data_IF_427268654434
#
_entry.id   IF_427268654434
#
_cell.length_a   1.000
_cell.length_b   1.000
_cell.length_c   1.000
_cell.angle_alpha   90.00
_cell.angle_beta   90.00
_cell.angle_gamma   90.00
#
_symmetry.space_group_name_H-M   'P 1'
#
loop_
_entity.id
_entity.type
_entity.pdbx_description
1 polymer ?
#
# COMPACT_ATOMS: atom_id res chain seq x y z
N UNK A 1 -27.08 -7.44 0.51
CA UNK A 1 -26.34 -6.45 1.34
C UNK A 1 -26.33 -6.57 3.02
N UNK A 2 -26.52 -8.27 3.96
CA UNK A 2 -26.78 -8.15 5.46
C UNK A 2 -26.53 -9.10 6.31
N UNK A 3 -25.32 -9.93 5.23
CA UNK A 3 -25.13 -11.28 5.94
C UNK A 3 -23.47 -11.36 6.84
N UNK A 4 -23.46 -10.09 6.55
CA UNK A 4 -21.67 -10.16 6.85
C UNK A 4 -21.59 -9.49 8.46
N UNK A 5 -22.49 -9.33 9.68
CA UNK A 5 -22.54 -8.76 10.85
C UNK A 5 -22.91 -9.44 11.79
N UNK A 6 -23.00 -11.14 11.49
CA UNK A 6 -23.56 -12.03 12.48
C UNK A 6 -22.37 -12.49 13.06
N UNK A 7 -20.77 -12.40 12.19
CA UNK A 7 -19.66 -13.45 12.23
C UNK A 7 -18.94 -13.06 13.86
N UNK A 8 -18.99 -11.46 13.66
CA UNK A 8 -18.62 -10.82 14.97
C UNK A 8 -18.58 -10.86 16.52
N UNK A 9 -20.17 -10.84 16.63
CA UNK A 9 -20.85 -10.84 18.24
C UNK A 9 -20.24 -12.31 19.04
N UNK A 10 -20.55 -13.41 18.24
CA UNK A 10 -20.00 -14.81 19.06
C UNK A 10 -18.68 -14.67 19.58
N UNK A 11 -17.72 -14.26 18.34
CA UNK A 11 -15.73 -14.27 19.15
C UNK A 11 -15.96 -13.16 19.75
N UNK A 12 -16.72 -11.86 19.78
CA UNK A 12 -16.63 -10.65 21.19
C UNK A 12 -16.74 -11.57 22.45
N UNK A 13 -17.97 -12.44 22.44
CA UNK A 13 -18.66 -13.39 23.54
C UNK A 13 -17.75 -13.53 24.28
N UNK A 14 -16.84 -14.75 23.28
CA UNK A 14 -16.31 -15.63 23.95
C UNK A 14 -14.66 -15.07 24.48
N UNK A 15 -14.04 -14.12 23.63
CA UNK A 15 -12.92 -12.47 23.94
C UNK A 15 -13.33 -12.14 25.53
N UNK A 16 -14.85 -12.16 25.55
CA UNK A 16 -15.31 -11.45 27.03
C UNK A 16 -14.94 -12.21 27.79
N UNK A 17 -15.70 -14.02 27.68
CA UNK A 17 -15.28 -14.63 29.01
C UNK A 17 -13.91 -14.99 29.46
N UNK A 18 -12.83 -14.75 28.54
CA UNK A 18 -11.57 -15.21 28.66
C UNK A 18 -10.79 -13.95 29.70
N UNK A 19 -11.48 -13.13 29.03
CA UNK A 19 -10.91 -11.85 30.00
C UNK A 19 -11.36 -11.79 31.43
N UNK A 20 -12.46 -12.17 31.91
CA UNK A 20 -13.03 -12.85 33.65
C UNK A 20 -11.95 -13.69 33.86
N UNK A 21 -11.34 -14.65 33.32
CA UNK A 21 -10.38 -15.68 33.79
C UNK A 21 -8.98 -15.24 34.21
N UNK A 22 -8.50 -13.92 33.97
CA UNK A 22 -7.15 -14.14 33.53
C UNK A 22 -7.01 -12.23 33.86
N UNK A 23 -6.99 -11.16 34.69
CA UNK A 23 -6.74 -10.39 34.24
C UNK A 23 -5.13 -9.36 33.79
N UNK A 24 -4.22 -10.81 34.12
CA UNK A 24 -3.18 -10.17 33.06
C UNK A 24 -3.05 -10.26 31.62
N UNK A 25 -4.21 -10.99 31.58
CA UNK A 25 -4.09 -11.27 29.71
C UNK A 25 -4.96 -10.39 28.54
N UNK A 26 -5.89 -9.47 29.74
CA UNK A 26 -6.38 -9.09 28.99
C UNK A 26 -5.79 -7.70 28.26
N UNK A 27 -4.99 -7.28 28.48
CA UNK A 27 -3.93 -5.88 27.96
C UNK A 27 -3.63 -6.87 26.16
N UNK A 28 -2.96 -8.21 26.36
CA UNK A 28 -2.14 -8.76 25.05
C UNK A 28 -3.49 -9.22 24.25
N UNK A 29 -4.79 -9.82 24.44
CA UNK A 29 -5.81 -9.67 23.80
C UNK A 29 -6.77 -8.95 23.59
N UNK A 30 -6.16 -7.55 23.86
CA UNK A 30 -6.56 -6.60 23.33
C UNK A 30 -6.16 -6.00 22.21
N UNK A 31 -4.58 -6.14 22.28
CA UNK A 31 -3.71 -5.73 21.02
C UNK A 31 -3.87 -6.84 20.07
N UNK A 32 -3.94 -7.82 20.46
CA UNK A 32 -4.26 -8.86 19.32
C UNK A 32 -5.71 -8.05 18.63
N UNK A 33 -6.53 -8.18 19.03
CA UNK A 33 -8.08 -7.97 18.63
C UNK A 33 -7.58 -6.64 18.06
N UNK A 34 -7.20 -5.71 18.24
CA UNK A 34 -6.91 -4.04 17.79
C UNK A 34 -6.46 -4.41 16.34
N UNK A 35 -4.93 -5.29 16.34
CA UNK A 35 -4.25 -5.88 15.41
C UNK A 35 -5.04 -6.50 14.30
N UNK A 36 -6.10 -7.79 14.37
CA UNK A 36 -7.42 -8.20 13.35
C UNK A 36 -7.87 -7.00 13.24
N UNK A 37 -8.41 -5.95 13.86
CA UNK A 37 -9.39 -5.15 13.05
C UNK A 37 -9.08 -4.35 12.08
N UNK A 38 -7.13 -3.91 12.41
CA UNK A 38 -7.25 -3.04 11.44
C UNK A 38 -6.71 -4.30 10.12
N UNK A 39 -6.14 -5.11 10.16
CA UNK A 39 -5.75 -5.84 9.54
C UNK A 39 -7.17 -6.17 8.34
N UNK A 40 -7.86 -6.22 9.04
CA UNK A 40 -9.69 -6.32 8.00
C UNK A 40 -10.22 -5.01 7.20
N UNK A 41 -9.59 -3.95 8.25
CA UNK A 41 -9.58 -2.93 7.68
C UNK A 41 -9.10 -2.61 6.27
N UNK A 42 -7.96 -2.92 5.80
CA UNK A 42 -6.76 -2.99 5.72
C UNK A 42 -7.01 -4.10 4.29
N UNK A 43 -6.75 -5.32 4.55
CA UNK A 43 -7.90 -5.85 3.18
C UNK A 43 -9.11 -5.54 2.44
N UNK A 44 -9.68 -4.55 3.14
CA UNK A 44 -11.08 -3.90 2.51
C UNK A 44 -10.96 -2.93 1.55
N UNK A 45 -9.57 -1.96 1.89
CA UNK A 45 -9.23 -1.29 1.11
C UNK A 45 -8.40 -1.39 0.54
N UNK A 46 -7.26 -2.45 0.28
CA UNK A 46 -6.91 -3.16 -0.58
C UNK A 46 -7.67 -4.19 -1.98
N UNK A 47 -8.60 -4.80 -1.26
CA UNK A 47 -9.86 -5.43 -2.34
C UNK A 47 -10.69 -3.81 -3.08
N UNK A 48 -10.55 -2.79 -2.30
CA UNK A 48 -11.40 -1.83 -3.42
C UNK A 48 -10.90 -1.39 -4.78
N UNK A 49 -11.69 -1.17 -5.41
CA UNK A 49 -11.52 -0.99 -7.18
C UNK A 49 -11.00 0.32 -7.00
N UNK A 50 -11.22 1.09 -6.05
CA UNK A 50 -10.72 2.53 -6.26
C UNK A 50 -9.17 2.57 -5.57
N UNK A 51 -8.41 1.34 -4.76
CA UNK A 51 -7.49 1.42 -4.39
C UNK A 51 -5.93 1.38 -5.90
N UNK A 52 -7.27 0.83 -6.46
CA UNK A 52 -5.93 -0.01 -7.57
C UNK A 52 -6.47 0.99 -8.55
N UNK A 53 -7.59 1.85 -8.76
CA UNK A 53 -7.48 2.87 -9.65
C UNK A 53 -6.71 4.01 -9.29
N UNK A 54 -6.96 4.24 -7.80
CA UNK A 54 -5.69 5.11 -7.32
C UNK A 54 -4.26 4.84 -7.79
N UNK A 55 -3.97 3.44 -7.91
CA UNK A 55 -2.17 3.26 -8.19
C UNK A 55 -2.91 3.32 -9.49
N UNK A 56 -3.30 3.19 -10.66
CA UNK A 56 -3.44 3.18 -12.15
C UNK A 56 -2.68 4.75 -12.29
N UNK A 57 -3.71 5.34 -11.71
CA UNK A 57 -3.51 7.43 -11.88
C UNK A 57 -1.99 7.63 -11.30
N UNK A 58 -1.58 7.16 -10.63
CA UNK A 58 -0.36 7.31 -10.19
C UNK A 58 1.17 6.59 -11.33
N UNK A 59 0.55 5.65 -11.86
CA UNK A 59 1.27 4.89 -12.83
C UNK A 59 1.44 5.95 -14.24
N UNK A 60 0.21 6.13 -14.39
CA UNK A 60 0.05 6.97 -15.76
C UNK A 60 0.86 8.00 -15.51
N UNK A 61 0.61 8.75 -14.49
CA UNK A 61 1.53 10.24 -14.23
C UNK A 61 2.84 9.99 -14.00
N UNK A 62 3.81 9.25 -13.52
CA UNK A 62 5.07 8.76 -13.29
C UNK A 62 5.60 8.52 -14.50
N UNK A 63 4.50 7.78 -15.94
CA UNK A 63 5.39 7.42 -17.39
C UNK A 63 5.23 9.67 -17.40
N UNK A 64 4.35 9.68 -17.44
CA UNK A 64 3.91 11.30 -18.07
C UNK A 64 5.09 12.04 -17.53
N UNK A 65 5.58 12.29 -16.53
CA UNK A 65 6.49 12.60 -15.89
C UNK A 65 8.01 12.58 -16.68
N UNK A 66 8.04 11.38 -16.69
CA UNK A 66 9.41 10.54 -17.29
C UNK A 66 9.36 11.18 -18.43
N UNK A 67 8.53 10.72 -19.28
CA UNK A 67 7.85 11.94 -20.62
C UNK A 67 8.62 12.58 -21.07
N UNK A 68 8.03 13.99 -19.87
CA UNK A 68 8.32 14.92 -20.33
C UNK A 68 9.61 15.42 -20.07
N UNK A 69 10.23 14.91 -18.59
CA UNK A 69 11.79 14.69 -18.75
C UNK A 69 12.89 14.45 -19.75
N UNK A 70 12.52 13.68 -20.44
CA UNK A 70 13.00 12.84 -21.58
C UNK A 70 12.94 13.79 -22.85
N UNK A 71 11.60 14.69 -23.12
CA UNK A 71 11.54 15.63 -24.45
C UNK A 71 12.01 16.59 -23.83
N UNK A 72 11.99 17.23 -22.77
CA UNK A 72 12.51 18.39 -22.45
C UNK A 72 13.93 18.74 -21.82
N UNK A 73 14.91 17.22 -22.18
CA UNK A 73 16.19 17.33 -21.71
C UNK A 73 17.08 18.36 -22.34
N UNK A 74 17.50 19.71 -22.22
CA UNK A 74 18.09 20.46 -22.94
C UNK A 74 19.58 20.44 -22.48
N UNK A 75 19.41 20.46 -24.06
CA UNK A 75 20.89 19.92 -24.60
C UNK A 75 22.19 20.54 -24.27
N UNK A 76 21.98 22.04 -24.40
CA UNK A 76 22.71 22.93 -23.40
C UNK A 76 22.35 23.84 -23.17
N UNK A 77 22.27 24.42 -21.90
CA UNK A 77 21.95 25.71 -21.15
C UNK A 77 22.50 25.30 -19.87
N UNK A 78 22.15 26.69 -19.42
CA UNK A 78 22.76 27.34 -17.84
C UNK A 78 22.63 26.24 -16.92
N UNK A 79 23.47 26.46 -16.06
CA UNK A 79 23.13 25.68 -14.85
C UNK A 79 21.96 25.60 -14.02
N UNK A 80 21.55 27.14 -13.91
CA UNK A 80 20.19 27.59 -13.14
C UNK A 80 19.02 27.17 -13.73
N UNK A 81 18.52 26.30 -15.09
CA UNK A 81 17.63 26.46 -15.92
C UNK A 81 18.01 24.75 -15.21
N UNK A 82 19.18 24.28 -15.62
CA UNK A 82 19.02 22.84 -15.74
C UNK A 82 18.48 22.32 -14.15
N UNK A 83 18.95 23.05 -12.89
CA UNK A 83 18.26 23.08 -11.44
C UNK A 83 16.95 23.07 -11.49
N UNK A 84 16.09 24.39 -12.10
CA UNK A 84 14.98 24.80 -12.09
C UNK A 84 14.04 23.64 -13.05
N UNK A 85 14.34 22.27 -13.56
CA UNK A 85 13.60 21.41 -14.01
C UNK A 85 13.81 20.54 -13.51
N UNK A 86 15.49 19.70 -13.33
CA UNK A 86 15.21 18.58 -13.16
C UNK A 86 14.94 17.96 -11.22
N UNK A 87 14.85 19.27 -10.97
CA UNK A 87 15.03 19.01 -8.96
C UNK A 87 13.64 19.00 -8.95
N UNK A 88 12.19 19.55 -9.49
CA UNK A 88 11.18 18.77 -9.32
C UNK A 88 11.03 17.41 -10.14
N UNK A 89 11.70 17.18 -10.76
CA UNK A 89 10.89 15.77 -11.36
C UNK A 89 11.73 15.07 -10.77
N UNK A 90 13.26 14.50 -10.11
CA UNK A 90 14.01 13.82 -9.02
C UNK A 90 12.82 14.16 -7.94
N UNK A 91 12.13 15.16 -7.12
CA UNK A 91 11.32 15.11 -6.23
C UNK A 91 10.16 14.33 -6.40
N UNK A 92 9.24 14.49 -8.07
CA UNK A 92 8.05 13.77 -8.53
C UNK A 92 8.72 12.28 -8.35
N UNK A 93 9.66 11.71 -8.62
CA UNK A 93 9.93 10.76 -9.29
C UNK A 93 9.92 9.55 -7.65
N UNK A 94 10.54 10.25 -6.84
CA UNK A 94 10.84 9.67 -5.79
C UNK A 94 9.77 9.38 -4.54
N UNK A 95 8.75 10.77 -5.23
CA UNK A 95 7.41 10.50 -4.31
C UNK A 95 6.27 9.30 -4.89
N UNK A 96 6.52 9.19 -5.96
CA UNK A 96 6.01 7.73 -7.04
C UNK A 96 6.57 6.57 -6.24
N UNK A 97 7.94 6.36 -6.16
CA UNK A 97 8.60 5.27 -6.14
C UNK A 97 8.06 5.14 -4.67
N UNK A 98 8.02 6.13 -3.62
CA UNK A 98 7.49 5.94 -2.05
C UNK A 98 6.27 5.58 -2.09
N UNK A 99 5.21 6.13 -2.91
CA UNK A 99 4.36 5.33 -3.27
C UNK A 99 3.91 4.42 -3.75
N UNK A 100 4.20 3.90 -4.70
CA UNK A 100 4.59 1.95 -4.88
C UNK A 100 4.88 1.38 -3.95
N UNK A 101 6.08 1.45 -3.33
CA UNK A 101 7.07 0.57 -2.60
C UNK A 101 5.70 1.03 -1.30
N UNK A 102 5.22 1.60 -0.54
CA UNK A 102 3.70 1.30 0.15
C UNK A 102 3.15 0.78 -0.01
N UNK A 103 2.52 0.76 -1.18
CA UNK A 103 1.44 -0.27 -1.59
C UNK A 103 1.87 -1.48 -1.73
N UNK A 104 3.03 -1.41 -2.42
CA UNK A 104 3.10 -3.08 -2.59
C UNK A 104 3.15 -4.01 -0.54
N UNK A 105 4.01 -2.97 0.06
CA UNK A 105 3.86 -2.98 1.56
C UNK A 105 2.62 -3.75 2.27
N UNK A 106 1.52 -3.12 2.04
CA UNK A 106 0.53 -2.77 2.38
C UNK A 106 -0.46 -3.94 1.88
N UNK A 107 -0.17 -4.35 0.37
CA UNK A 107 -0.75 -5.70 -0.43
C UNK A 107 -0.26 -6.73 0.50
N UNK A 108 0.96 -6.72 0.59
CA UNK A 108 1.80 -7.83 1.08
C UNK A 108 1.34 -7.98 2.90
N UNK A 109 1.53 -6.83 3.56
CA UNK A 109 0.94 -7.48 5.07
C UNK A 109 -0.58 -7.81 5.04
N UNK A 110 -1.56 -7.22 3.89
CA UNK A 110 -2.80 -7.36 3.89
C UNK A 110 -3.15 -9.36 3.90
N UNK A 111 -2.72 -9.24 2.71
CA UNK A 111 -2.74 -10.53 2.24
C UNK A 111 -2.01 -11.73 2.27
N UNK A 112 -0.74 -11.36 3.44
CA UNK A 112 0.41 -12.32 3.55
C UNK A 112 1.69 -12.36 1.98
N UNK A 113 3.01 -12.30 2.60
CA UNK A 113 3.45 -12.43 1.48
C UNK A 113 3.40 -13.47 0.33
N UNK A 114 3.08 -14.85 1.08
CA UNK A 114 3.30 -15.71 0.29
C UNK A 114 2.34 -16.05 -1.23
N UNK A 115 0.80 -15.11 -0.07
CA UNK A 115 -0.54 -15.37 -1.02
C UNK A 115 -0.42 -13.87 -2.32
N UNK A 116 0.65 -13.18 -1.62
CA UNK A 116 0.78 -12.01 -2.43
C UNK A 116 1.60 -12.12 -4.20
N UNK A 117 2.42 -13.26 -4.13
CA UNK A 117 2.94 -13.49 -5.01
C UNK A 117 2.56 -15.03 -5.71
N UNK A 118 1.23 -15.38 -5.29
CA UNK A 118 0.62 -16.54 -5.91
C UNK A 118 -0.85 -16.57 -6.58
N UNK A 119 -1.29 -15.30 -5.89
CA UNK A 119 -2.58 -14.70 -6.56
C UNK A 119 -2.84 -14.30 -7.64
N UNK A 120 -1.42 -13.64 -8.44
CA UNK A 120 -1.70 -12.55 -10.01
C UNK A 120 -0.30 -12.40 -10.20
N UNK A 121 -0.09 -12.90 -11.57
CA UNK A 121 1.13 -12.05 -12.41
C UNK A 121 1.14 -10.65 -12.18
N UNK A 122 0.62 -10.13 -12.30
CA UNK A 122 0.09 -8.53 -11.90
C UNK A 122 1.05 -8.08 -10.67
N UNK A 123 0.91 -8.84 -9.59
CA UNK A 123 1.75 -8.45 -8.49
C UNK A 123 2.81 -8.60 -8.33
N UNK A 124 3.92 -9.72 -9.16
CA UNK A 124 4.98 -9.80 -9.51
C UNK A 124 5.90 -8.64 -10.33
N UNK A 125 4.64 -8.44 -11.26
CA UNK A 125 5.41 -7.25 -12.25
C UNK A 125 5.68 -5.87 -11.21
N UNK A 126 4.35 -5.56 -10.66
CA UNK A 126 4.07 -4.51 -9.66
C UNK A 126 6.17 -4.66 -8.67
N UNK A 127 5.96 -5.56 -7.90
CA UNK A 127 7.19 -6.20 -6.52
C UNK A 127 8.77 -5.75 -8.02
N UNK A 128 8.52 -6.19 -8.88
CA UNK A 128 9.91 -6.20 -9.77
C UNK A 128 10.06 -4.56 -10.50
N UNK A 129 9.36 -4.04 -10.38
CA UNK A 129 9.24 -2.62 -10.86
C UNK A 129 9.58 -2.02 -9.87
N UNK A 130 8.92 -2.23 -8.73
CA UNK A 130 9.40 -1.30 -7.41
C UNK A 130 10.90 -1.57 -6.88
N UNK A 131 11.43 -3.29 -7.18
CA UNK A 131 12.50 -3.48 -6.97
C UNK A 131 13.53 -2.96 -8.13
N UNK A 132 13.58 -2.79 -9.33
CA UNK A 132 14.69 -2.17 -9.98
C UNK A 132 14.64 -0.79 -10.60
N UNK A 133 13.38 -0.01 -9.74
CA UNK A 133 13.67 1.26 -9.24
C UNK A 133 14.40 1.94 -8.08
N UNK A 134 14.98 1.20 -6.96
CA UNK A 134 16.03 1.06 -5.92
C UNK A 134 17.44 0.83 -6.58
#
# INVERSE_FOLDING_TARGET
MLENETINLDQYSNTMKLLDLNPKLAPELHIQALGDNILDRCKAICRSKYFDLIGTIFAILSVLFVTIEVSNRPVNTDYMDLVAFTLPMAIANCCFLLYFALEIILKAWAFGPLNFFRSSTMHILEATVAFTCF
#
